data_IF_150947570831
#
_entry.id   IF_150947570831
#
_cell.length_a   1.000
_cell.length_b   1.000
_cell.length_c   1.000
_cell.angle_alpha   90.00
_cell.angle_beta   90.00
_cell.angle_gamma   90.00
#
_symmetry.space_group_name_H-M   'P 1'
#
loop_
_entity.id
_entity.type
_entity.pdbx_description
1 polymer ?
#
# COMPACT_ATOMS: atom_id res chain seq x y z
N UNK A 1 17.00 58.50 1.67
CA UNK A 1 17.52 57.26 0.77
C UNK A 1 16.99 56.29 1.47
N UNK A 2 16.65 55.20 1.27
CA UNK A 2 16.18 53.92 2.03
C UNK A 2 16.98 52.85 2.18
N UNK A 3 17.66 52.78 3.23
CA UNK A 3 18.73 51.92 3.45
C UNK A 3 17.71 50.22 3.12
N UNK A 4 18.62 49.73 2.02
CA UNK A 4 17.94 48.79 1.26
C UNK A 4 18.18 47.86 2.79
N UNK A 5 17.04 46.55 3.29
CA UNK A 5 17.10 45.95 4.12
C UNK A 5 17.92 45.28 3.74
N UNK A 6 19.13 44.34 4.32
CA UNK A 6 19.70 43.20 4.05
C UNK A 6 18.93 41.98 3.80
N UNK A 7 18.15 42.23 5.38
CA UNK A 7 17.37 40.50 5.37
C UNK A 7 16.29 40.50 3.88
N UNK A 8 15.54 41.31 3.52
CA UNK A 8 14.80 41.56 2.42
C UNK A 8 15.98 40.58 1.69
N UNK A 9 16.87 41.16 0.89
CA UNK A 9 17.70 40.31 -0.12
C UNK A 9 18.29 39.08 0.06
N UNK A 10 18.06 39.09 1.40
CA UNK A 10 18.81 37.39 1.68
C UNK A 10 17.83 36.14 1.22
N UNK A 11 16.27 37.11 2.10
CA UNK A 11 14.97 36.15 1.68
C UNK A 11 14.68 36.05 0.41
N UNK A 12 14.74 36.62 -0.83
CA UNK A 12 14.49 36.70 -1.92
C UNK A 12 15.93 35.68 -2.40
N UNK A 13 16.92 35.80 -2.16
CA UNK A 13 17.86 34.68 -2.38
C UNK A 13 17.53 33.40 -1.90
N UNK A 14 16.96 32.78 -0.74
CA UNK A 14 16.24 31.74 -0.37
C UNK A 14 15.28 31.44 -0.98
N UNK A 15 14.55 31.95 -1.21
CA UNK A 15 12.82 31.55 -1.85
C UNK A 15 13.40 31.04 -3.60
N UNK A 16 14.72 31.81 -4.16
CA UNK A 16 14.62 31.62 -5.33
C UNK A 16 15.46 29.98 -5.21
N UNK A 17 15.94 29.98 -4.10
CA UNK A 17 16.83 28.77 -4.13
C UNK A 17 15.49 27.92 -3.76
N UNK A 18 14.51 27.69 -2.73
CA UNK A 18 13.68 26.34 -2.74
C UNK A 18 12.41 26.85 -3.93
N UNK A 19 12.47 27.47 -4.51
CA UNK A 19 11.86 27.32 -5.74
C UNK A 19 12.74 25.67 -6.84
N UNK A 20 14.33 25.92 -7.00
CA UNK A 20 14.93 25.48 -7.31
C UNK A 20 14.69 23.58 -6.75
N UNK A 21 14.66 23.94 -5.41
CA UNK A 21 14.04 22.68 -4.53
C UNK A 21 12.92 21.79 -4.87
N UNK A 22 11.75 22.51 -5.41
CA UNK A 22 10.76 22.24 -5.52
C UNK A 22 10.65 21.82 -7.23
N UNK A 23 11.43 22.31 -7.68
CA UNK A 23 11.43 21.83 -9.10
C UNK A 23 12.19 20.43 -9.45
N UNK A 24 13.38 20.58 -8.51
CA UNK A 24 14.13 19.16 -8.25
C UNK A 24 13.30 17.76 -7.60
N UNK A 25 12.64 18.41 -6.57
CA UNK A 25 11.79 17.12 -6.13
C UNK A 25 11.18 16.94 -7.15
N UNK A 26 9.96 17.95 -7.76
CA UNK A 26 9.01 17.40 -8.87
C UNK A 26 9.75 16.60 -9.89
N UNK A 27 10.87 16.85 -10.63
CA UNK A 27 11.74 15.97 -11.23
C UNK A 27 11.92 15.03 -10.88
N UNK A 28 12.58 14.72 -9.34
CA UNK A 28 12.48 13.45 -8.84
C UNK A 28 11.36 12.42 -8.52
N UNK A 29 10.56 13.42 -8.30
CA UNK A 29 8.78 12.22 -8.89
C UNK A 29 8.33 11.64 -9.73
N UNK A 30 8.53 12.38 -10.83
CA UNK A 30 8.41 11.90 -12.60
C UNK A 30 9.40 10.54 -12.04
N UNK A 31 10.37 10.35 -11.85
CA UNK A 31 11.51 9.57 -12.06
C UNK A 31 11.28 8.54 -11.09
N UNK A 32 10.39 8.86 -9.85
CA UNK A 32 10.01 7.58 -9.30
C UNK A 32 8.74 6.99 -9.73
N UNK A 33 8.21 7.66 -10.43
CA UNK A 33 7.45 7.16 -11.34
C UNK A 33 7.33 6.31 -12.62
N UNK A 34 8.68 6.77 -13.09
CA UNK A 34 9.05 5.55 -14.40
C UNK A 34 10.03 4.89 -13.61
N UNK A 35 10.91 4.57 -12.69
CA UNK A 35 10.75 3.73 -11.41
C UNK A 35 9.62 2.21 -11.26
N UNK A 36 8.91 2.83 -10.94
CA UNK A 36 7.55 2.11 -10.56
C UNK A 36 7.18 1.04 -11.94
N UNK A 37 7.13 1.40 -12.88
CA UNK A 37 6.95 1.02 -14.15
C UNK A 37 8.39 -0.03 -14.51
N UNK A 38 9.30 0.90 -14.66
CA UNK A 38 10.06 -0.21 -14.49
C UNK A 38 10.00 -1.66 -13.50
N UNK A 39 9.55 -1.75 -12.29
CA UNK A 39 9.70 -2.78 -11.49
C UNK A 39 8.41 -3.48 -11.82
N UNK A 40 7.56 -3.07 -11.79
CA UNK A 40 6.44 -3.40 -12.27
C UNK A 40 6.25 -4.44 -13.81
N UNK A 41 6.81 -3.81 -14.84
CA UNK A 41 7.24 -4.61 -16.00
C UNK A 41 8.26 -6.03 -15.60
N UNK A 42 9.31 -5.71 -14.89
CA UNK A 42 10.07 -6.56 -13.94
C UNK A 42 10.13 -7.49 -12.75
N UNK A 43 8.39 -7.19 -12.51
CA UNK A 43 8.25 -7.99 -11.27
C UNK A 43 8.71 -8.10 -10.18
N UNK A 44 9.79 -6.67 -9.44
CA UNK A 44 10.01 -6.84 -8.58
C UNK A 44 9.45 -5.83 -7.46
N UNK A 45 9.81 -6.10 -6.60
CA UNK A 45 9.20 -5.34 -4.96
C UNK A 45 9.66 -3.49 -4.91
N UNK A 46 8.55 -2.72 -4.57
CA UNK A 46 8.76 -1.73 -5.01
C UNK A 46 10.01 -0.97 -3.61
N UNK A 47 10.12 -1.94 -2.25
CA UNK A 47 10.54 -1.21 -1.36
C UNK A 47 11.64 -2.44 -1.55
N UNK A 48 13.47 -1.70 -1.67
CA UNK A 48 14.57 -2.39 -1.95
C UNK A 48 15.39 -1.81 -0.39
N UNK A 49 15.62 -2.12 0.48
CA UNK A 49 15.93 -1.84 1.68
C UNK A 49 18.05 -1.31 1.60
N UNK A 50 18.08 -2.46 1.37
CA UNK A 50 19.79 -2.52 0.82
C UNK A 50 20.14 -1.24 -0.11
N UNK A 51 19.12 -1.20 -1.00
CA UNK A 51 19.28 0.17 -1.89
C UNK A 51 19.05 1.25 -1.37
N UNK A 52 18.02 1.35 -0.21
CA UNK A 52 17.83 2.45 0.60
C UNK A 52 19.06 3.10 1.48
N UNK A 53 19.53 1.88 1.92
CA UNK A 53 20.92 1.79 2.84
C UNK A 53 21.64 2.49 2.20
N UNK A 54 22.68 1.63 1.13
CA UNK A 54 23.03 2.16 0.20
C UNK A 54 23.56 3.52 -0.82
N UNK A 55 21.64 4.11 -0.76
CA UNK A 55 21.78 5.54 -1.54
C UNK A 55 21.95 6.83 -0.12
N UNK A 56 21.52 5.74 1.13
CA UNK A 56 21.57 6.46 2.29
C UNK A 56 23.27 7.14 3.05
N UNK A 57 24.24 6.28 2.43
CA UNK A 57 25.44 6.31 2.80
C UNK A 57 26.21 6.81 2.04
N UNK A 58 25.61 6.96 0.66
CA UNK A 58 26.43 7.68 -0.84
C UNK A 58 26.03 8.98 -0.30
N UNK A 59 24.76 9.22 0.27
CA UNK A 59 24.73 11.09 0.15
C UNK A 59 24.97 11.20 1.39
N UNK A 60 24.99 10.44 2.84
CA UNK A 60 26.13 10.69 3.43
C UNK A 60 27.51 11.20 3.11
N UNK A 61 27.88 10.81 2.66
CA UNK A 61 29.65 10.75 1.97
C UNK A 61 29.52 11.70 1.07
N UNK A 62 28.65 12.49 0.50
CA UNK A 62 28.57 13.44 -0.80
C UNK A 62 28.60 14.77 0.33
N UNK A 63 27.40 14.48 1.12
CA UNK A 63 26.84 15.64 2.09
C UNK A 63 28.24 15.92 3.06
N UNK A 64 29.05 15.24 3.36
CA UNK A 64 30.22 15.66 3.87
C UNK A 64 30.88 16.23 3.68
N UNK A 65 31.57 16.40 2.09
CA UNK A 65 32.32 17.62 1.48
C UNK A 65 31.43 18.75 1.22
N UNK A 66 29.82 19.05 1.46
CA UNK A 66 29.14 20.35 1.46
C UNK A 66 29.23 21.04 2.87
N UNK A 67 29.55 20.25 3.74
CA UNK A 67 29.74 20.64 5.56
C UNK A 67 28.70 20.21 6.13
N UNK A 68 27.67 19.76 5.41
CA UNK A 68 26.12 18.97 5.34
C UNK A 68 26.50 17.91 6.84
N UNK A 69 25.32 18.11 8.05
CA UNK A 69 25.45 17.35 9.40
C UNK A 69 24.77 15.82 8.75
N UNK A 70 25.38 14.20 9.28
CA UNK A 70 25.13 13.14 8.49
C UNK A 70 23.40 13.24 9.08
N UNK A 71 22.71 13.63 9.96
CA UNK A 71 21.51 13.42 10.49
C UNK A 71 20.45 14.11 10.15
N UNK A 72 20.62 15.70 9.27
CA UNK A 72 20.06 16.39 8.89
C UNK A 72 20.29 15.53 7.34
N UNK A 73 20.70 15.34 6.75
CA UNK A 73 20.79 14.34 5.25
C UNK A 73 20.04 13.02 5.51
N UNK A 74 20.01 12.40 6.83
CA UNK A 74 19.46 11.12 6.50
C UNK A 74 17.95 11.26 6.95
N UNK A 75 17.46 12.38 7.56
CA UNK A 75 16.15 12.51 8.13
C UNK A 75 15.29 13.32 6.54
N UNK A 76 16.21 14.38 6.35
CA UNK A 76 15.54 15.08 5.09
C UNK A 76 15.29 13.83 3.62
N UNK A 77 16.32 12.65 3.34
CA UNK A 77 16.19 12.11 2.41
C UNK A 77 15.61 10.88 2.74
N UNK A 78 15.40 10.22 4.16
CA UNK A 78 14.44 9.55 4.06
C UNK A 78 13.03 10.20 3.60
N UNK A 79 12.59 10.94 4.17
CA UNK A 79 11.18 11.73 3.72
C UNK A 79 10.92 11.46 2.05
N UNK A 80 12.14 11.56 1.87
CA UNK A 80 12.12 12.14 -0.06
C UNK A 80 11.92 10.68 -0.38
N UNK A 81 12.76 9.67 0.28
CA UNK A 81 12.55 8.18 -0.30
C UNK A 81 11.12 7.30 0.07
N UNK A 82 10.50 8.20 1.41
CA UNK A 82 8.95 7.39 1.87
C UNK A 82 8.02 7.97 0.68
N UNK A 83 8.00 9.49 -0.04
CA UNK A 83 7.25 10.10 -0.67
C UNK A 83 7.58 9.23 -2.24
N UNK A 84 8.87 8.47 -2.24
CA UNK A 84 9.01 7.44 -3.61
C UNK A 84 8.21 6.90 -3.11
N UNK A 85 8.89 5.90 -2.23
CA UNK A 85 7.89 4.75 -2.30
C UNK A 85 6.46 4.64 -2.26
N UNK A 86 6.01 5.31 -1.31
CA UNK A 86 4.18 6.14 -1.56
C UNK A 86 3.98 6.28 -2.97
N UNK A 87 4.64 6.60 -3.95
CA UNK A 87 3.80 7.66 -5.26
C UNK A 87 4.48 6.30 -5.61
N UNK A 88 5.38 5.07 -5.88
CA UNK A 88 5.56 4.05 -6.37
C UNK A 88 4.32 2.77 -5.97
N UNK A 89 3.95 2.91 -4.70
CA UNK A 89 2.63 2.19 -4.42
C UNK A 89 1.42 2.46 -4.57
N UNK A 90 1.14 3.24 -4.76
CA UNK A 90 -0.09 4.62 -5.45
C UNK A 90 -0.17 4.25 -6.92
N UNK A 91 1.01 4.00 -7.65
CA UNK A 91 0.92 3.91 -9.19
C UNK A 91 0.65 2.20 -9.44
N UNK A 92 1.09 1.33 -8.61
CA UNK A 92 1.09 -0.34 -8.43
C UNK A 92 -0.30 -0.09 -8.20
N UNK A 93 -0.84 0.09 -7.12
CA UNK A 93 -2.22 0.22 -6.68
C UNK A 93 -3.51 0.88 -8.08
N UNK A 94 -3.06 1.65 -8.29
CA UNK A 94 -3.61 2.53 -9.53
C UNK A 94 -3.62 1.27 -11.12
N UNK A 95 -2.25 0.56 -11.31
CA UNK A 95 -2.44 -0.18 -12.47
C UNK A 95 -2.83 -1.41 -11.90
N UNK A 96 -2.71 -2.38 -10.96
CA UNK A 96 -3.71 -3.22 -10.26
C UNK A 96 -5.49 -3.04 -10.21
N UNK A 97 -5.46 -1.81 -10.16
CA UNK A 97 -7.18 -1.51 -10.03
C UNK A 97 -7.45 -1.18 -11.59
N UNK A 98 -6.37 -1.12 -12.66
CA UNK A 98 -6.71 -0.52 -13.78
C UNK A 98 -7.01 -1.65 -14.51
N UNK A 99 -5.95 -3.06 -13.97
CA UNK A 99 -6.14 -4.20 -14.89
C UNK A 99 -7.29 -4.70 -14.98
N UNK A 100 -8.53 -4.31 -14.69
CA UNK A 100 -9.94 -4.16 -14.70
C UNK A 100 -10.88 -3.39 -13.26
N UNK A 101 -11.30 -1.75 -14.13
CA UNK A 101 -12.29 -1.36 -13.00
C UNK A 101 -13.44 -2.21 -12.90
N UNK A 102 -13.86 -3.12 -13.69
CA UNK A 102 -15.09 -4.30 -13.14
C UNK A 102 -14.73 -5.45 -12.65
N UNK A 103 -13.27 -5.99 -12.11
CA UNK A 103 -12.69 -7.22 -12.02
C UNK A 103 -11.81 -6.81 -9.97
N UNK A 104 -12.60 -7.30 -9.10
CA UNK A 104 -12.19 -7.38 -7.96
C UNK A 104 -11.05 -8.57 -7.46
N UNK A 105 -10.39 -8.34 -7.00
CA UNK A 105 -9.77 -9.87 -6.34
C UNK A 105 -9.95 -9.88 -4.60
N UNK A 106 -10.85 -10.75 -4.82
CA UNK A 106 -11.45 -10.83 -3.37
C UNK A 106 -10.30 -12.04 -2.72
N UNK A 107 -10.00 -11.32 -1.01
CA UNK A 107 -8.94 -12.60 -1.12
C UNK A 107 -10.43 -13.30 0.80
N UNK A 108 -10.37 -14.77 0.48
CA UNK A 108 -11.10 -15.15 1.80
C UNK A 108 -10.85 -16.58 2.80
N UNK A 109 -11.01 -16.70 3.51
CA UNK A 109 -10.74 -18.25 4.13
C UNK A 109 -11.01 -19.07 3.49
N UNK A 110 -10.30 -19.90 2.71
CA UNK A 110 -10.49 -21.22 1.70
C UNK A 110 -10.93 -22.53 3.11
N UNK A 111 -10.61 -23.36 2.05
CA UNK A 111 -11.03 -23.82 0.48
C UNK A 111 -11.83 -22.83 0.13
N UNK A 112 -11.74 -23.46 -1.12
CA UNK A 112 -13.68 -22.91 -2.28
C UNK A 112 -14.54 -24.33 -1.76
N UNK A 113 -15.22 -23.38 -1.92
CA UNK A 113 -16.81 -24.03 -0.72
C UNK A 113 -17.03 -23.75 0.17
N UNK A 114 -15.89 -23.17 0.95
CA UNK A 114 -16.36 -22.70 2.22
C UNK A 114 -17.25 -21.79 2.31
N UNK A 115 -18.13 -21.46 4.13
CA UNK A 115 -19.04 -20.26 3.63
C UNK A 115 -18.13 -19.23 3.91
N UNK A 116 -16.69 -18.93 4.48
CA UNK A 116 -16.21 -17.37 3.87
C UNK A 116 -16.10 -17.13 2.02
N UNK A 117 -15.90 -18.11 1.47
CA UNK A 117 -15.91 -18.21 0.04
C UNK A 117 -17.39 -17.79 -0.82
N UNK A 118 -18.11 -18.68 0.07
CA UNK A 118 -19.61 -18.31 -0.47
C UNK A 118 -20.14 -16.63 -0.07
N UNK A 119 -19.29 -16.30 1.50
CA UNK A 119 -19.15 -14.85 1.70
C UNK A 119 -19.32 -13.98 0.71
N UNK A 120 -17.87 -14.30 0.33
CA UNK A 120 -17.00 -13.57 -0.84
C UNK A 120 -17.33 -13.03 -1.94
N UNK A 121 -17.98 -14.44 -2.11
CA UNK A 121 -18.97 -14.64 -3.55
C UNK A 121 -20.21 -13.30 -3.77
N UNK A 122 -21.30 -13.78 -2.65
CA UNK A 122 -22.03 -13.07 -2.69
C UNK A 122 -22.15 -11.78 -2.26
N UNK A 123 -21.36 -10.99 -1.58
CA UNK A 123 -20.41 -9.70 -1.45
C UNK A 123 -20.27 -9.38 -2.98
N UNK A 124 -18.88 -9.80 -3.76
CA UNK A 124 -18.74 -9.92 -4.45
C UNK A 124 -19.84 -9.33 -5.86
N UNK A 125 -20.80 -10.34 -5.94
CA UNK A 125 -21.62 -10.39 -7.06
C UNK A 125 -22.99 -8.78 -7.12
N UNK A 126 -22.89 -8.44 -6.07
CA UNK A 126 -23.24 -7.64 -5.04
C UNK A 126 -22.61 -5.86 -5.92
N UNK A 127 -21.71 -5.82 -5.90
CA UNK A 127 -20.41 -5.09 -5.52
C UNK A 127 -19.76 -4.88 -6.83
N UNK A 128 -19.36 -5.81 -7.66
CA UNK A 128 -18.43 -5.57 -8.25
C UNK A 128 -18.74 -6.19 -10.48
N UNK A 129 -18.72 -6.15 -11.19
CA UNK A 129 -19.44 -7.13 -11.97
C UNK A 129 -18.60 -8.39 -12.30
N UNK A 130 -17.81 -8.77 -12.07
CA UNK A 130 -16.47 -9.59 -12.04
C UNK A 130 -15.74 -9.73 -11.47
N UNK A 131 -14.96 -10.67 -10.86
CA UNK A 131 -14.32 -10.70 -9.82
C UNK A 131 -13.19 -12.11 -9.59
N UNK A 132 -12.13 -11.73 -9.18
CA UNK A 132 -11.11 -12.84 -8.83
C UNK A 132 -11.16 -13.59 -7.99
N UNK A 133 -11.42 -14.72 -7.39
CA UNK A 133 -11.19 -15.41 -5.86
C UNK A 133 -10.25 -15.85 -5.51
N UNK A 134 -9.56 -15.35 -4.47
CA UNK A 134 -8.12 -15.81 -3.73
C UNK A 134 -8.22 -16.34 -2.35
N UNK A 135 -8.13 -17.36 -2.73
CA UNK A 135 -8.17 -18.76 -1.11
C UNK A 135 -6.96 -18.59 -0.31
N UNK A 136 -7.26 -18.24 0.83
CA UNK A 136 -6.17 -18.27 1.78
C UNK A 136 -6.03 -18.95 2.62
N UNK A 137 -5.22 -19.68 3.46
CA UNK A 137 -4.89 -21.12 4.37
C UNK A 137 -5.56 -20.44 5.68
N UNK A 138 -4.79 -18.96 6.21
CA UNK A 138 -4.47 -18.38 7.30
C UNK A 138 -5.35 -16.63 7.19
N UNK A 139 -5.99 -16.35 8.25
CA UNK A 139 -6.17 -14.67 8.09
C UNK A 139 -4.99 -13.86 8.19
N UNK A 140 -3.72 -14.17 8.50
CA UNK A 140 -2.60 -13.38 8.37
C UNK A 140 -2.18 -13.17 6.58
N UNK A 141 -2.51 -14.16 5.98
CA UNK A 141 -2.09 -14.01 4.53
C UNK A 141 -3.19 -13.73 3.97
N UNK A 142 -4.50 -13.42 3.98
CA UNK A 142 -5.41 -12.80 3.76
C UNK A 142 -5.18 -11.09 3.77
N UNK A 143 -4.82 -10.65 5.13
CA UNK A 143 -4.50 -9.44 5.43
C UNK A 143 -3.24 -9.43 4.57
N UNK A 144 -2.03 -9.99 4.63
CA UNK A 144 -0.64 -9.25 4.16
C UNK A 144 -1.22 -9.31 2.24
N UNK A 145 -2.09 -9.88 1.61
CA UNK A 145 -2.45 -10.29 0.57
C UNK A 145 -3.55 -8.69 0.30
N UNK A 146 -3.94 -8.18 0.90
CA UNK A 146 -4.92 -7.14 0.86
C UNK A 146 -3.28 -5.63 0.67
N UNK A 147 -2.82 -5.89 1.95
CA UNK A 147 -1.70 -4.81 2.08
C UNK A 147 -0.60 -4.75 1.00
N UNK A 148 0.06 -6.10 0.39
CA UNK A 148 0.91 -6.13 -0.61
C UNK A 148 0.33 -5.88 -1.70
N UNK A 149 -1.05 -5.22 -2.06
CA UNK A 149 -1.76 -5.12 -3.13
C UNK A 149 -2.38 -6.51 -4.11
N UNK A 150 -1.70 -7.78 -3.53
CA UNK A 150 -2.09 -8.63 -4.28
C UNK A 150 -3.86 -9.15 -4.63
N UNK A 151 -4.48 -9.07 -3.15
CA UNK A 151 -6.38 -8.67 -3.21
C UNK A 151 -6.00 -7.36 -2.77
N UNK A 152 -7.31 -7.39 -3.61
CA UNK A 152 -8.10 -5.74 -3.35
C UNK A 152 -9.01 -5.83 -2.28
N UNK A 153 -10.05 -6.38 -2.16
CA UNK A 153 -10.67 -6.38 -0.56
C UNK A 153 -10.23 -8.02 0.18
N UNK A 154 -10.67 -8.24 1.63
CA UNK A 154 -10.71 -9.21 1.93
C UNK A 154 -12.17 -9.16 2.41
N UNK A 155 -13.13 -10.85 2.62
CA UNK A 155 -13.98 -10.66 3.25
C UNK A 155 -13.21 -12.03 4.42
N UNK A 156 -13.80 -11.41 5.84
CA UNK A 156 -13.37 -11.89 6.90
C UNK A 156 -14.71 -12.48 7.66
N UNK A 157 -14.38 -13.34 8.35
CA UNK A 157 -15.64 -13.63 9.28
C UNK A 157 -14.89 -12.69 10.69
N UNK A 158 -16.35 -11.62 10.97
CA UNK A 158 -15.80 -11.08 12.69
C UNK A 158 -16.69 -11.74 13.64
N UNK A 159 -17.81 -12.19 13.52
CA UNK A 159 -18.36 -12.81 14.32
C UNK A 159 -19.65 -13.86 13.85
N UNK A 160 -19.21 -15.29 14.84
CA UNK A 160 -20.18 -16.03 14.97
C UNK A 160 -21.45 -16.37 15.63
N UNK A 161 -22.69 -17.09 15.18
CA UNK A 161 -23.71 -17.23 16.47
C UNK A 161 -23.13 -18.22 17.54
N UNK A 162 -22.27 -18.68 17.36
CA UNK A 162 -22.22 -20.03 17.68
C UNK A 162 -20.57 -19.59 18.80
N UNK A 163 -19.90 -19.30 18.80
CA UNK A 163 -18.36 -19.41 18.88
C UNK A 163 -18.01 -17.33 19.73
N UNK A 164 -19.44 -16.77 19.23
CA UNK A 164 -18.80 -15.06 19.23
C UNK A 164 -17.91 -14.45 18.37
N UNK A 165 -17.08 -13.17 18.76
CA UNK A 165 -16.24 -12.80 18.03
C UNK A 165 -15.42 -13.03 17.91
N UNK A 166 -14.68 -13.25 16.37
CA UNK A 166 -13.36 -13.88 15.85
C UNK A 166 -12.47 -12.95 16.14
N UNK A 167 -11.52 -13.15 17.43
CA UNK A 167 -10.60 -11.90 17.84
C UNK A 167 -9.39 -12.06 16.98
N UNK A 168 -8.77 -13.04 16.44
CA UNK A 168 -8.00 -13.13 15.86
C UNK A 168 -8.22 -12.37 14.62
N UNK A 169 -9.22 -11.88 14.12
CA UNK A 169 -9.46 -10.98 12.73
C UNK A 169 -9.33 -9.63 13.18
N UNK A 170 -10.15 -9.28 14.89
CA UNK A 170 -9.85 -8.17 15.15
C UNK A 170 -8.24 -7.68 15.54
N UNK A 171 -7.26 -8.75 16.30
CA UNK A 171 -6.06 -8.45 16.50
C UNK A 171 -5.13 -8.38 15.39
N UNK A 172 -5.33 -8.96 14.31
CA UNK A 172 -4.65 -8.87 13.21
C UNK A 172 -5.57 -7.08 12.22
N UNK A 173 -6.28 -6.86 12.30
CA UNK A 173 -7.01 -5.70 11.95
C UNK A 173 -5.81 -4.65 12.55
N UNK A 174 -5.89 -4.49 14.04
CA UNK A 174 -5.62 -3.48 14.80
C UNK A 174 -3.60 -2.89 14.22
N UNK A 175 -3.29 -4.07 13.54
CA UNK A 175 -1.67 -4.03 12.77
C UNK A 175 -1.39 -4.11 11.51
N UNK A 176 -2.83 -3.38 11.37
CA UNK A 176 -2.44 -3.14 9.53
C UNK A 176 -3.22 -1.52 9.30
N UNK A 177 -3.11 -1.22 8.18
CA UNK A 177 -3.43 0.20 7.95
C UNK A 177 -4.77 -0.15 7.03
N UNK A 178 -5.45 -1.13 6.70
CA UNK A 178 -6.55 -1.51 6.42
C UNK A 178 -7.67 -0.62 7.08
N UNK A 179 -9.23 -0.68 5.59
CA UNK A 179 -10.14 0.09 6.85
C UNK A 179 -11.40 -1.33 6.14
N UNK A 180 -12.18 -0.80 7.20
CA UNK A 180 -13.71 -1.78 7.05
C UNK A 180 -14.67 -0.96 6.13
N UNK A 181 -14.90 -1.77 5.23
CA UNK A 181 -15.57 -0.67 4.28
C UNK A 181 -16.77 -1.45 4.03
N UNK A 182 -17.56 -2.46 4.43
CA UNK A 182 -18.54 -3.54 4.51
C UNK A 182 -18.93 -4.01 5.18
N UNK A 183 -20.01 -4.42 5.44
CA UNK A 183 -20.21 -5.66 5.93
C UNK A 183 -21.72 -6.87 5.66
N UNK A 184 -21.52 -7.96 5.82
CA UNK A 184 -22.74 -8.58 5.40
C UNK A 184 -23.25 -9.87 6.32
N UNK A 185 -24.17 -10.77 6.95
CA UNK A 185 -24.48 -11.47 7.74
C UNK A 185 -25.01 -12.65 6.67
N UNK A 186 -24.12 -13.89 6.57
CA UNK A 186 -24.35 -15.17 5.85
C UNK A 186 -25.04 -15.99 6.87
N UNK A 187 -26.13 -16.79 6.44
CA UNK A 187 -26.87 -17.61 7.19
C UNK A 187 -26.40 -19.11 7.03
N UNK A 188 -26.19 -20.06 8.08
CA UNK A 188 -25.52 -21.04 7.86
C UNK A 188 -26.58 -22.04 7.82
N UNK A 189 -26.73 -23.01 6.74
CA UNK A 189 -27.39 -24.24 6.44
C UNK A 189 -26.50 -25.28 6.46
N UNK A 190 -26.92 -26.27 7.05
CA UNK A 190 -26.35 -28.08 6.69
C UNK A 190 -27.16 -28.49 5.91
N UNK A 191 -26.62 -29.18 5.21
CA UNK A 191 -27.49 -30.46 4.48
C UNK A 191 -26.67 -31.39 4.70
N UNK A 192 -27.25 -32.86 4.91
CA UNK A 192 -27.16 -34.27 4.74
C UNK A 192 -26.90 -34.57 3.18
N UNK A 193 -25.43 -34.92 2.79
CA UNK A 193 -24.78 -35.60 1.27
C UNK A 193 -24.92 -36.94 1.70
N UNK A 194 -25.90 -37.37 0.90
CA UNK A 194 -26.04 -39.48 1.16
C UNK A 194 -25.53 -39.69 -0.77
N UNK A 195 -24.41 -40.50 -0.76
CA UNK A 195 -23.68 -41.61 -1.63
C UNK A 195 -25.48 -42.37 -2.04
N UNK A 196 -25.74 -41.99 -3.61
CA UNK A 196 -26.69 -42.83 -4.18
C UNK A 196 -26.41 -44.44 -4.35
N UNK A 197 -26.80 -45.55 -4.31
CA UNK A 197 -26.94 -46.71 -3.95
C UNK A 197 -27.11 -47.07 -5.54
#
# INVERSE_FOLDING_TARGET
>A
MTSENPLLALREKISALDEKLLALLAERRELAVEVGKAKLLSHRPVRDIDRERDLLERLITLGKAHHLDAHYITRLFQLIIEDSVLTQQALLQQHLNKINPYSARIAFLGPKGSYSHLAARQYAARHFEQFIESGCAKFADIFNQVETGQADYAVVPIENTSSGAINDVYDLLQHTSLSIVGEMTLTIDHCLLVSGT
#
